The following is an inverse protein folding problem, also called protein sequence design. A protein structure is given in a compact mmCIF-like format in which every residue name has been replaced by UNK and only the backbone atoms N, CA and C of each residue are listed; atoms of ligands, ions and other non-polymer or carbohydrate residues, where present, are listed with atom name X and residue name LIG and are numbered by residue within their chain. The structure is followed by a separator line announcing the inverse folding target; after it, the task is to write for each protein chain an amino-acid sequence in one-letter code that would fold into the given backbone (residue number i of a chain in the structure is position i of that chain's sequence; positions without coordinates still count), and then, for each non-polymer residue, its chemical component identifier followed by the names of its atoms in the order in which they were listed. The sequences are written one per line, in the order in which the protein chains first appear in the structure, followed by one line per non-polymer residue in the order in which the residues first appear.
data_IF_571115123848
#
_entry.id   IF_571115123848
#
_cell.length_a   1.000
_cell.length_b   1.000
_cell.length_c   1.000
_cell.angle_alpha   90.00
_cell.angle_beta   90.00
_cell.angle_gamma   90.00
#
_symmetry.space_group_name_H-M   'P 1'
#
loop_
_entity.id
_entity.type
_entity.pdbx_description
1 polymer ?
#
# COMPACT_ATOMS: atom_id res chain seq x y z
N UNK A 1 -11.49 6.60 -8.71
CA UNK A 1 -10.11 6.57 -8.69
C UNK A 1 -9.24 7.62 -9.46
N UNK A 2 -9.14 8.49 -8.64
CA UNK A 2 -7.78 9.44 -9.48
C UNK A 2 -6.79 9.43 -10.30
N UNK A 3 -6.84 9.60 -11.94
CA UNK A 3 -5.59 8.63 -12.51
C UNK A 3 -4.77 9.89 -12.65
N UNK A 4 -3.44 10.01 -12.84
CA UNK A 4 -2.62 10.80 -12.64
C UNK A 4 -1.30 10.57 -13.41
N UNK A 5 -0.99 11.71 -14.32
CA UNK A 5 0.43 11.52 -15.23
C UNK A 5 1.64 11.20 -14.67
N UNK A 6 2.60 10.78 -15.09
CA UNK A 6 4.20 11.24 -14.53
C UNK A 6 4.03 12.44 -14.75
N UNK A 7 3.85 13.88 -14.94
CA UNK A 7 4.06 15.21 -14.61
C UNK A 7 3.40 15.72 -13.74
N UNK A 8 2.24 15.06 -13.22
CA UNK A 8 1.57 15.53 -12.24
C UNK A 8 2.15 14.93 -10.96
N UNK A 9 2.57 13.54 -10.83
CA UNK A 9 3.02 12.71 -10.00
C UNK A 9 4.57 13.32 -9.77
N UNK A 10 5.05 14.05 -10.59
CA UNK A 10 6.66 14.60 -10.34
C UNK A 10 6.34 15.71 -9.36
N UNK A 11 5.23 16.51 -10.02
CA UNK A 11 5.33 17.71 -9.64
C UNK A 11 4.38 17.39 -7.61
N UNK A 12 3.42 16.65 -7.74
CA UNK A 12 2.75 16.43 -6.64
C UNK A 12 3.93 15.83 -5.35
N UNK A 13 4.58 14.62 -5.62
CA UNK A 13 5.51 14.33 -4.45
C UNK A 13 7.02 14.71 -4.36
N UNK A 14 7.21 15.55 -5.45
CA UNK A 14 8.39 16.98 -5.44
C UNK A 14 9.78 16.02 -6.08
N UNK A 15 9.34 15.33 -6.68
CA UNK A 15 10.54 14.55 -7.15
C UNK A 15 10.99 14.16 -8.71
N UNK A 16 12.71 14.06 -8.82
CA UNK A 16 12.64 13.93 -10.50
C UNK A 16 11.62 13.09 -11.71
N UNK A 17 11.73 13.10 -12.73
CA UNK A 17 11.38 12.58 -13.52
C UNK A 17 12.11 11.20 -13.62
N UNK A 18 13.16 11.50 -13.44
CA UNK A 18 14.29 10.47 -13.56
C UNK A 18 14.22 9.16 -12.29
N UNK A 19 14.01 9.37 -11.34
CA UNK A 19 13.30 8.96 -9.86
C UNK A 19 12.79 8.23 -10.27
N UNK A 20 11.43 8.69 -10.68
CA UNK A 20 10.07 7.76 -10.95
C UNK A 20 10.40 6.65 -11.81
N UNK A 21 10.83 7.13 -13.00
CA UNK A 21 11.36 6.35 -14.30
C UNK A 21 12.32 5.11 -13.60
N UNK A 22 12.87 5.59 -12.71
CA UNK A 22 14.22 4.39 -12.16
C UNK A 22 13.21 3.29 -11.06
N UNK A 23 12.60 4.03 -10.33
CA UNK A 23 11.57 3.19 -9.64
C UNK A 23 10.73 2.12 -10.45
N UNK A 24 10.18 2.66 -11.21
CA UNK A 24 9.36 1.91 -12.52
C UNK A 24 10.21 0.56 -12.81
N UNK A 25 11.43 1.32 -13.38
CA UNK A 25 12.26 -0.10 -13.69
C UNK A 25 12.64 -0.88 -12.84
N UNK A 26 13.09 -0.19 -12.21
CA UNK A 26 12.89 -1.68 -10.65
C UNK A 26 11.86 -2.06 -10.34
N UNK A 27 10.71 -1.56 -11.01
CA UNK A 27 9.05 -2.72 -10.15
C UNK A 27 9.20 -2.18 -9.17
N UNK A 28 9.51 -1.21 -8.56
CA UNK A 28 9.06 -0.89 -7.30
C UNK A 28 7.49 -0.02 -7.58
N UNK A 29 7.22 0.64 -8.26
CA UNK A 29 5.51 0.39 -8.72
C UNK A 29 5.61 0.20 -9.83
N UNK A 30 4.11 -0.16 -10.54
CA UNK A 30 3.79 -0.99 -11.49
C UNK A 30 2.70 -0.05 -11.89
N UNK A 31 2.84 1.11 -12.42
CA UNK A 31 1.48 2.19 -13.12
C UNK A 31 0.80 1.28 -14.33
N UNK A 32 -0.07 1.92 -14.90
CA UNK A 32 -1.19 1.43 -15.69
C UNK A 32 -0.97 2.01 -16.79
N UNK A 33 0.22 1.49 -18.04
CA UNK A 33 0.31 2.00 -19.75
C UNK A 33 -1.29 1.88 -20.50
N UNK A 34 -1.85 3.12 -20.65
CA UNK A 34 -2.87 3.76 -21.40
C UNK A 34 -1.99 4.09 -22.64
N UNK A 35 -1.52 2.87 -23.74
CA UNK A 35 -1.03 3.86 -24.73
C UNK A 35 0.53 3.53 -24.64
N UNK A 36 0.67 4.79 -24.84
CA UNK A 36 2.33 5.31 -24.69
C UNK A 36 2.48 6.68 -23.30
N UNK A 37 1.38 6.45 -22.50
CA UNK A 37 1.52 7.41 -21.41
C UNK A 37 1.27 5.89 -20.17
N UNK A 38 1.80 6.78 -19.16
CA UNK A 38 1.94 6.07 -17.92
C UNK A 38 0.77 6.86 -17.25
N UNK A 39 -0.37 5.94 -16.74
CA UNK A 39 -1.14 6.40 -15.87
C UNK A 39 -1.16 6.02 -13.98
N UNK A 40 -0.98 6.59 -13.22
CA UNK A 40 -1.24 6.27 -11.93
C UNK A 40 -2.33 6.28 -11.30
N UNK A 41 -2.84 4.96 -10.29
CA UNK A 41 -3.92 5.61 -9.33
C UNK A 41 -3.32 6.20 -7.98
N UNK A 42 -4.09 6.00 -6.90
CA UNK A 42 -3.85 6.91 -5.82
C UNK A 42 -3.62 5.83 -4.73
N UNK A 43 -3.19 4.85 -5.36
CA UNK A 43 -1.88 3.38 -4.75
C UNK A 43 -0.67 3.65 -4.84
N UNK A 44 -0.62 4.03 -6.41
CA UNK A 44 0.61 4.13 -7.04
C UNK A 44 1.13 5.32 -6.50
N UNK A 45 0.36 6.61 -6.71
CA UNK A 45 1.30 7.96 -5.61
C UNK A 45 1.46 7.65 -3.98
N UNK A 46 0.54 7.42 -3.44
CA UNK A 46 1.01 6.94 -1.87
C UNK A 46 2.07 5.92 -1.91
N UNK A 47 2.54 4.82 -3.22
CA UNK A 47 3.55 3.95 -3.25
C UNK A 47 5.12 5.23 -3.03
N UNK A 48 4.78 6.26 -4.06
CA UNK A 48 5.55 6.74 -4.70
C UNK A 48 5.81 7.53 -3.53
N UNK A 49 5.42 8.30 -3.04
CA UNK A 49 5.70 8.99 -2.12
C UNK A 49 6.56 8.21 -0.90
N UNK A 50 6.15 7.35 -0.21
CA UNK A 50 7.04 6.02 0.99
C UNK A 50 8.29 6.08 0.15
N UNK A 51 8.39 5.59 -1.22
CA UNK A 51 9.88 5.05 -1.90
C UNK A 51 10.67 6.59 -1.64
N UNK A 52 10.27 8.13 -1.90
CA UNK A 52 10.52 9.22 -1.92
C UNK A 52 11.47 9.24 0.00
N UNK A 53 10.05 9.10 0.32
CA UNK A 53 10.19 9.46 2.13
C UNK A 53 11.74 8.51 2.25
N UNK A 54 11.17 6.55 2.08
CA UNK A 54 12.73 5.56 2.33
C UNK A 54 14.23 6.53 1.68
N UNK A 55 14.07 6.38 0.37
CA UNK A 55 15.17 7.50 -0.65
C UNK A 55 15.84 8.27 -0.05
N UNK A 56 14.75 9.76 0.15
CA UNK A 56 15.61 11.05 0.09
C UNK A 56 16.18 11.45 1.71
N UNK A 57 14.81 11.00 2.39
CA UNK A 57 15.01 11.11 3.67
C UNK A 57 15.42 10.67 4.95
N UNK A 58 15.10 9.14 4.59
CA UNK A 58 15.56 8.13 5.40
C UNK A 58 16.85 7.42 5.08
N UNK A 59 17.37 7.79 3.49
CA UNK A 59 18.60 7.32 3.31
C UNK A 59 19.34 6.05 3.00
N UNK A 60 17.96 5.02 2.78
CA UNK A 60 17.97 3.85 2.70
C UNK A 60 18.41 3.29 1.58
N UNK A 61 19.02 2.53 1.59
CA UNK A 61 19.95 2.11 0.38
C UNK A 61 19.27 1.13 -0.62
N UNK A 62 19.11 1.56 -1.97
CA UNK A 62 18.49 0.59 -3.15
C UNK A 62 18.48 -0.63 -3.25
N UNK A 63 19.19 -1.45 -2.57
CA UNK A 63 19.50 -2.47 -1.66
C UNK A 63 18.18 -3.40 -1.13
N UNK A 64 17.70 -2.12 -0.24
CA UNK A 64 17.09 -2.52 1.14
C UNK A 64 15.41 -2.62 0.91
N UNK A 65 15.15 -1.06 -0.39
CA UNK A 65 13.78 -0.69 -0.61
C UNK A 65 12.95 -1.99 -1.19
N UNK A 66 13.29 -3.03 -2.03
CA UNK A 66 12.84 -3.97 -2.48
C UNK A 66 12.18 -5.05 -1.01
N UNK A 67 12.71 -5.10 -0.02
CA UNK A 67 12.79 -6.00 1.15
C UNK A 67 11.59 -4.66 1.91
N UNK A 68 12.08 -3.49 2.30
CA UNK A 68 10.67 -2.45 2.95
C UNK A 68 9.77 -2.73 2.05
N UNK A 69 9.61 -2.58 0.51
CA UNK A 69 8.24 -2.24 0.08
C UNK A 69 7.58 -4.04 0.44
N UNK A 70 8.17 -5.23 -0.28
CA UNK A 70 7.70 -6.37 0.15
C UNK A 70 6.73 -7.12 1.75
N UNK A 71 7.80 -6.09 2.78
CA UNK A 71 7.25 -5.89 3.99
C UNK A 71 5.79 -5.41 4.45
N UNK A 72 6.16 -4.10 3.79
CA UNK A 72 4.28 -3.12 3.44
C UNK A 72 3.49 -3.91 2.84
N UNK A 73 3.67 -4.55 1.53
CA UNK A 73 2.58 -5.07 0.79
C UNK A 73 2.37 -6.39 1.61
N UNK A 74 2.76 -6.85 2.44
CA UNK A 74 2.70 -8.10 3.97
C UNK A 74 1.62 -7.53 4.62
N UNK A 75 1.52 -6.29 4.77
CA UNK A 75 0.74 -5.57 6.14
C UNK A 75 -0.13 -5.42 5.64
N UNK A 76 -0.35 -4.71 4.53
CA UNK A 76 -1.53 -4.30 3.04
C UNK A 76 -2.50 -5.55 3.03
N UNK A 77 -1.31 -6.69 2.85
CA UNK A 77 -2.33 -7.88 2.18
C UNK A 77 -3.13 -8.43 4.20
N UNK A 78 -2.57 -8.20 5.06
CA UNK A 78 -3.03 -8.65 6.58
C UNK A 78 -4.17 -7.73 6.55
N UNK A 79 -3.80 -6.40 6.52
CA UNK A 79 -4.85 -5.47 6.45
C UNK A 79 -6.43 -5.58 6.26
N UNK A 80 -5.97 -5.93 4.73
CA UNK A 80 -7.08 -6.41 3.46
C UNK A 80 -7.74 -7.83 4.01
N UNK A 81 -7.05 -8.60 4.42
CA UNK A 81 -7.44 -10.58 4.84
C UNK A 81 -8.95 -9.92 6.40
N UNK A 82 -8.25 -8.75 7.17
CA UNK A 82 -8.50 -8.23 8.30
C UNK A 82 -10.03 -7.80 8.08
N UNK A 83 -10.15 -6.99 7.14
CA UNK A 83 -10.75 -6.23 6.83
C UNK A 83 -12.31 -6.93 5.97
N UNK A 84 -11.99 -7.91 5.18
CA UNK A 84 -12.79 -9.00 4.75
C UNK A 84 -12.93 -9.85 5.82
N UNK A 85 -13.07 -10.02 6.89
CA UNK A 85 -13.26 -11.14 8.01
C UNK A 85 -14.10 -9.93 8.49
N UNK A 86 -13.74 -8.78 9.10
CA UNK A 86 -14.65 -7.96 9.74
C UNK A 86 -15.84 -7.72 8.83
N UNK A 87 -16.09 -7.66 7.50
CA UNK A 87 -17.33 -7.22 6.57
C UNK A 87 -18.11 -8.86 6.67
N UNK A 88 -17.30 -9.65 6.38
CA UNK A 88 -18.11 -11.31 6.82
C UNK A 88 -18.55 -11.75 8.32
N UNK A 89 -18.00 -11.31 9.37
CA UNK A 89 -18.51 -11.16 10.68
C UNK A 89 -19.73 -10.30 10.51
N UNK A 90 -19.81 -8.99 9.91
CA UNK A 90 -20.72 -8.24 9.88
C UNK A 90 -22.33 -8.32 9.27
N UNK A 91 -22.29 -9.56 8.83
CA UNK A 91 -22.96 -10.38 7.62
C UNK A 91 -23.46 -11.82 8.46
N UNK A 92 -23.19 -12.01 9.39
CA UNK A 92 -23.49 -12.90 10.55
C UNK A 92 -24.81 -12.99 11.06
N UNK A 93 -25.88 -13.58 12.06
CA UNK A 93 -26.59 -13.71 12.68
C UNK A 93 -25.69 -12.87 14.07
N UNK A 94 -26.89 -12.07 14.74
CA UNK A 94 -26.42 -11.69 15.68
C UNK A 94 -26.36 -12.22 16.83
N UNK A 95 -26.64 -13.60 16.69
CA UNK A 95 -26.03 -14.40 18.11
C UNK A 95 -24.24 -14.66 18.07
N UNK A 96 -23.81 -15.67 16.48
CA UNK A 96 -23.36 -15.95 16.06
C UNK A 96 -22.01 -14.60 16.27
N UNK A 97 -22.23 -13.16 15.73
CA UNK A 97 -21.16 -11.97 16.06
C UNK A 97 -21.10 -11.67 17.33
N UNK A 98 -22.09 -11.99 18.58
CA UNK A 98 -21.96 -11.93 20.08
C UNK A 98 -20.68 -13.16 20.16
N UNK A 99 -20.51 -14.30 20.12
CA UNK A 99 -20.09 -15.52 20.31
C UNK A 99 -18.87 -15.42 19.65
N UNK A 100 -18.55 -14.55 18.68
CA UNK A 100 -17.09 -14.15 17.97
C UNK A 100 -16.39 -12.97 18.68
N UNK A 101 -17.49 -11.81 19.42
CA UNK A 101 -16.77 -11.11 19.92
C UNK A 101 -16.55 -11.32 21.21
N UNK A 102 -17.11 -12.26 21.97
CA UNK A 102 -16.80 -13.16 22.80
C UNK A 102 -15.40 -13.53 23.15
N UNK A 103 -15.18 -14.32 22.41
CA UNK A 103 -14.24 -15.20 21.90
C UNK A 103 -12.65 -14.23 21.89
N UNK A 104 -12.64 -13.36 20.67
CA UNK A 104 -11.92 -12.37 20.54
C UNK A 104 -11.40 -11.18 21.97
N UNK A 105 -12.54 -10.77 22.59
CA UNK A 105 -12.07 -10.26 23.51
C UNK A 105 -11.59 -11.27 25.06
N UNK A 106 -12.01 -12.48 24.86
CA UNK A 106 -11.16 -13.29 25.17
C UNK A 106 -9.23 -13.21 25.37
N UNK A 107 -9.53 -13.50 24.00
CA UNK A 107 -8.10 -13.78 23.68
C UNK A 107 -7.04 -12.85 23.48
N UNK A 108 -7.61 -10.91 24.35
CA UNK A 108 -7.09 -10.18 24.76
C UNK A 108 -6.48 -10.32 25.84
N UNK A 109 -7.15 -10.64 26.55
CA UNK A 109 -6.85 -10.94 27.74
C UNK A 109 -6.02 -11.60 28.72
N UNK A 110 -5.70 -12.64 27.86
CA UNK A 110 -4.53 -13.67 28.01
C UNK A 110 -3.33 -13.70 27.52
N UNK A 111 -2.73 -12.50 27.60
CA UNK A 111 -1.09 -12.28 28.50
C UNK A 111 -0.34 -11.72 29.64
#
# INVERSE_FOLDING_TARGET
MSRWTLEQVVVEIGVDRAAVTSWIEQRWVLPETQGSELQFDDMDVARLRLIAELTQELEIGNEAIPVVLNLLDQIYELRDKLAVIEHAIEQTSPECRAEIARILGGAAKGE
#
